data_IF_817494605481
#
_entry.id   IF_817494605481
#
_cell.length_a   1.000
_cell.length_b   1.000
_cell.length_c   1.000
_cell.angle_alpha   90.00
_cell.angle_beta   90.00
_cell.angle_gamma   90.00
#
_symmetry.space_group_name_H-M   'P 1'
#
loop_
_entity.id
_entity.type
_entity.pdbx_description
1 polymer ?
#
# COMPACT_ATOMS: atom_id res chain seq x y z
N UNK A 1 -20.49 15.59 -4.39
CA UNK A 1 -18.92 15.81 -4.60
C UNK A 1 -17.93 14.64 -4.74
N UNK A 2 -16.65 14.56 -5.16
CA UNK A 2 -15.99 12.75 -5.65
C UNK A 2 -14.42 13.50 -5.31
N UNK A 3 -13.86 12.78 -4.44
CA UNK A 3 -12.28 12.85 -4.52
C UNK A 3 -11.31 11.65 -5.16
N UNK A 4 -10.77 12.03 -5.77
CA UNK A 4 -9.60 10.73 -6.49
C UNK A 4 -8.54 10.40 -5.51
N UNK A 5 -7.84 11.56 -5.18
CA UNK A 5 -6.63 11.59 -4.52
C UNK A 5 -6.79 11.58 -3.10
N UNK A 6 -5.92 11.16 -1.93
CA UNK A 6 -6.25 11.67 -0.83
C UNK A 6 -5.83 12.50 -0.25
N UNK A 7 -4.89 13.49 -1.06
CA UNK A 7 -4.67 14.76 -0.75
C UNK A 7 -5.29 16.11 -0.79
N UNK A 8 -6.07 15.68 -2.18
CA UNK A 8 -7.21 16.59 -2.79
C UNK A 8 -8.20 16.42 -1.46
N UNK A 9 -8.63 15.70 -1.06
CA UNK A 9 -9.64 15.09 0.20
C UNK A 9 -9.05 15.55 1.91
N UNK A 10 -7.85 15.47 1.71
CA UNK A 10 -7.15 16.08 2.89
C UNK A 10 -7.66 17.77 2.87
N UNK A 11 -7.73 18.27 2.71
CA UNK A 11 -7.35 19.85 2.10
C UNK A 11 -9.41 19.94 2.17
N UNK A 12 -9.97 19.50 1.85
CA UNK A 12 -11.13 19.70 1.75
C UNK A 12 -11.67 19.02 3.66
N UNK A 13 -11.18 18.23 3.51
CA UNK A 13 -11.37 18.11 5.45
C UNK A 13 -10.90 19.20 6.25
N UNK A 14 -10.09 19.63 5.92
CA UNK A 14 -8.96 20.78 6.54
C UNK A 14 -9.92 22.01 6.06
N UNK A 15 -10.06 22.52 4.87
CA UNK A 15 -11.40 23.46 5.23
C UNK A 15 -13.01 23.21 5.68
N UNK A 16 -13.26 21.95 5.17
CA UNK A 16 -14.82 21.95 5.62
C UNK A 16 -15.06 22.61 7.26
N UNK A 17 -13.87 22.62 8.39
CA UNK A 17 -13.73 23.26 9.55
C UNK A 17 -14.72 24.20 9.85
N UNK A 18 -14.42 25.41 8.61
CA UNK A 18 -15.05 26.63 8.18
C UNK A 18 -16.65 26.56 7.42
N UNK A 19 -16.91 25.45 7.10
CA UNK A 19 -18.16 25.66 5.89
C UNK A 19 -18.94 24.21 6.53
N UNK A 20 -18.62 23.54 7.08
CA UNK A 20 -19.50 22.06 7.83
C UNK A 20 -19.17 21.38 6.98
N UNK A 21 -19.21 20.22 7.91
CA UNK A 21 -19.24 18.35 7.51
C UNK A 21 -20.52 18.24 6.79
N UNK A 22 -20.30 17.23 5.53
CA UNK A 22 -21.54 16.48 5.10
C UNK A 22 -21.95 15.49 5.45
N UNK A 23 -23.59 15.14 6.03
CA UNK A 23 -23.63 13.91 6.53
C UNK A 23 -23.27 12.78 6.50
N UNK A 24 -22.78 12.41 5.27
CA UNK A 24 -22.89 10.94 4.19
C UNK A 24 -21.44 11.15 3.41
N UNK A 25 -20.34 10.43 4.29
CA UNK A 25 -19.64 9.88 3.44
C UNK A 25 -19.11 8.75 2.83
N UNK A 26 -18.62 8.27 1.45
CA UNK A 26 -18.08 6.94 0.84
C UNK A 26 -16.97 7.01 0.89
N UNK A 27 -16.29 6.14 1.30
CA UNK A 27 -14.91 5.31 1.23
C UNK A 27 -14.77 4.48 0.10
N UNK A 28 -13.75 4.49 -0.78
CA UNK A 28 -14.15 3.36 -1.43
C UNK A 28 -12.40 3.18 -1.53
N UNK A 29 -11.99 2.24 -1.12
CA UNK A 29 -10.66 1.66 -1.06
C UNK A 29 -9.93 -0.16 -1.41
N UNK A 30 -9.98 -0.19 -2.68
CA UNK A 30 -9.46 -1.53 -2.59
C UNK A 30 -8.66 -2.07 -1.68
N UNK A 31 -7.84 -1.45 -1.81
CA UNK A 31 -5.97 -2.11 -0.73
C UNK A 31 -5.42 -0.67 -0.41
N UNK A 32 -4.65 -1.10 0.56
CA UNK A 32 -3.55 -0.02 1.04
C UNK A 32 -4.55 0.61 2.38
N UNK A 33 -3.25 1.87 2.96
CA UNK A 33 -3.71 2.16 4.27
C UNK A 33 -4.77 3.23 4.09
N UNK A 34 -4.44 4.08 2.72
CA UNK A 34 -5.12 5.50 2.32
C UNK A 34 -7.28 5.19 3.01
N UNK A 35 -7.49 4.32 2.80
CA UNK A 35 -9.02 3.87 3.02
C UNK A 35 -9.44 4.12 4.61
N UNK A 36 -8.20 3.64 5.81
CA UNK A 36 -8.22 3.85 6.97
C UNK A 36 -7.76 5.31 7.40
N UNK A 37 -6.75 5.92 6.86
CA UNK A 37 -6.18 7.35 7.39
C UNK A 37 -7.71 8.44 6.69
N UNK A 38 -8.23 8.23 5.94
CA UNK A 38 -9.02 8.83 5.30
C UNK A 38 -10.33 8.90 6.23
N UNK A 39 -10.78 7.72 7.12
CA UNK A 39 -11.92 7.45 7.59
C UNK A 39 -11.40 7.93 9.23
N UNK A 40 -9.80 7.91 9.81
CA UNK A 40 -9.47 8.32 10.98
C UNK A 40 -9.35 9.85 10.83
N UNK A 41 -9.10 10.43 9.65
CA UNK A 41 -8.65 11.76 9.54
C UNK A 41 -10.30 12.35 9.37
N UNK A 42 -11.46 11.96 8.72
CA UNK A 42 -12.65 12.53 9.06
C UNK A 42 -13.30 12.72 10.44
N UNK A 43 -12.84 10.99 11.27
CA UNK A 43 -13.53 10.87 12.28
C UNK A 43 -12.77 11.80 13.54
N UNK A 44 -11.80 12.80 13.16
CA UNK A 44 -10.58 13.83 14.18
C UNK A 44 -10.94 14.94 13.81
N UNK A 45 -11.16 15.11 12.61
CA UNK A 45 -11.98 16.34 12.20
C UNK A 45 -13.56 16.66 12.51
N UNK A 46 -14.34 15.70 12.74
CA UNK A 46 -15.32 15.71 13.08
C UNK A 46 -16.09 16.17 14.63
N UNK A 47 -14.92 14.87 15.68
CA UNK A 47 -14.87 15.27 16.45
C UNK A 47 -14.38 16.03 17.54
N UNK A 48 -13.28 16.63 16.36
CA UNK A 48 -12.63 17.62 17.20
C UNK A 48 -11.30 16.88 18.60
N UNK A 49 -10.16 17.00 18.25
CA UNK A 49 -9.04 16.36 19.03
C UNK A 49 -9.13 16.32 20.23
N UNK A 50 -10.08 17.04 21.16
CA UNK A 50 -10.34 16.83 22.55
C UNK A 50 -11.20 16.55 23.17
N UNK A 51 -12.28 15.25 22.36
CA UNK A 51 -12.99 14.64 23.01
C UNK A 51 -13.69 13.79 21.86
N UNK A 52 -12.82 12.81 21.46
CA UNK A 52 -12.91 11.77 20.61
C UNK A 52 -13.62 10.94 22.08
N UNK A 53 -14.96 11.32 22.40
CA UNK A 53 -15.93 10.26 23.22
C UNK A 53 -15.87 8.41 22.91
N UNK A 54 -15.34 7.51 23.31
CA UNK A 54 -16.00 6.62 22.40
C UNK A 54 -17.36 6.02 22.24
N UNK A 55 -18.19 6.23 22.87
CA UNK A 55 -19.84 6.61 22.51
C UNK A 55 -19.81 7.38 21.33
N UNK A 56 -19.00 8.28 20.90
CA UNK A 56 -19.57 9.21 19.90
C UNK A 56 -19.46 8.86 18.66
N UNK A 57 -18.38 7.40 18.38
CA UNK A 57 -17.82 6.90 17.28
C UNK A 57 -18.01 5.37 17.55
N UNK A 58 -18.84 4.44 16.36
CA UNK A 58 -19.24 3.47 16.60
C UNK A 58 -19.10 2.14 15.04
N UNK A 59 -18.66 1.67 14.91
CA UNK A 59 -18.13 0.58 13.59
C UNK A 59 -18.98 -0.18 13.78
N UNK A 60 -20.02 -0.60 12.67
CA UNK A 60 -20.64 -1.27 12.86
C UNK A 60 -20.92 -1.81 11.10
N UNK A 61 -21.48 -2.87 10.95
CA UNK A 61 -21.90 -4.00 9.50
C UNK A 61 -22.37 -2.86 8.67
N UNK A 62 -22.46 -2.50 7.47
CA UNK A 62 -23.01 -2.15 6.45
C UNK A 62 -24.94 -2.87 5.89
N UNK A 63 -25.31 -2.87 7.31
CA UNK A 63 -26.61 -4.02 7.30
C UNK A 63 -27.47 -2.43 7.63
N UNK A 64 -28.73 -3.15 7.16
CA UNK A 64 -30.09 -2.27 7.30
C UNK A 64 -30.21 -1.85 8.40
N UNK A 65 -30.89 -3.56 9.24
CA UNK A 65 -31.02 -3.20 10.86
C UNK A 65 -29.81 -2.61 11.42
N UNK A 66 -28.74 -2.92 11.15
CA UNK A 66 -27.81 -1.96 12.26
C UNK A 66 -28.00 -0.47 11.99
N UNK A 67 -27.56 -0.06 10.88
CA UNK A 67 -27.34 1.17 10.39
C UNK A 67 -28.83 2.08 11.27
N UNK A 68 -30.19 1.16 10.81
CA UNK A 68 -31.15 2.28 11.49
C UNK A 68 -31.38 2.49 12.76
N UNK A 69 -30.62 1.09 13.64
CA UNK A 69 -31.20 1.53 15.40
C UNK A 69 -29.79 2.71 15.77
N UNK A 70 -28.44 2.58 14.84
CA UNK A 70 -27.48 3.52 15.16
C UNK A 70 -27.74 4.77 14.47
N UNK A 71 -28.35 5.31 13.21
CA UNK A 71 -29.22 6.43 13.31
C UNK A 71 -29.95 6.73 13.79
N UNK A 72 -31.04 6.39 14.38
CA UNK A 72 -31.97 6.60 15.44
C UNK A 72 -31.84 6.50 16.90
N UNK A 73 -30.53 6.36 17.03
CA UNK A 73 -29.75 5.90 18.39
C UNK A 73 -29.27 7.52 18.62
N UNK A 74 -29.80 8.39 18.70
CA UNK A 74 -29.10 9.90 19.05
C UNK A 74 -27.82 9.84 19.91
N UNK A 75 -26.89 10.77 19.85
CA UNK A 75 -26.03 10.90 20.83
C UNK A 75 -26.06 11.46 22.27
N UNK A 76 -26.39 10.63 23.58
CA UNK A 76 -26.69 11.30 24.59
C UNK A 76 -25.48 12.22 25.06
N UNK A 77 -24.10 12.17 24.79
CA UNK A 77 -22.60 12.37 25.17
C UNK A 77 -21.82 13.31 24.68
N UNK A 78 -22.49 13.11 23.25
CA UNK A 78 -21.58 14.20 22.30
C UNK A 78 -22.39 14.82 21.30
N UNK A 79 -22.62 16.03 20.90
CA UNK A 79 -23.54 16.81 19.79
C UNK A 79 -23.33 16.25 18.52
N UNK A 80 -22.04 15.21 18.24
CA UNK A 80 -21.91 14.67 17.65
C UNK A 80 -21.36 12.94 17.43
N UNK A 81 -22.14 12.97 16.20
CA UNK A 81 -22.08 10.94 15.97
C UNK A 81 -21.82 10.65 15.20
N UNK A 82 -20.38 9.50 14.82
CA UNK A 82 -19.94 9.32 13.73
C UNK A 82 -19.97 7.32 13.77
N UNK A 83 -20.96 7.34 12.76
CA UNK A 83 -21.09 5.69 12.44
C UNK A 83 -20.04 5.19 11.24
N UNK A 84 -19.64 4.26 11.44
CA UNK A 84 -18.34 3.83 10.53
C UNK A 84 -18.97 2.32 9.77
N UNK A 85 -19.48 2.33 9.17
CA UNK A 85 -20.46 1.00 8.39
C UNK A 85 -19.25 0.65 7.19
N UNK A 86 -18.66 -0.80 7.67
CA UNK A 86 -17.94 -0.96 7.01
C UNK A 86 -18.55 -2.28 5.86
N UNK A 87 -18.18 -2.73 5.09
CA UNK A 87 -18.79 -3.80 3.92
C UNK A 87 -19.87 -3.36 3.43
N UNK A 88 -20.01 -1.90 2.75
CA UNK A 88 -20.82 -1.11 2.02
C UNK A 88 -21.01 -1.73 0.16
N UNK A 89 -19.74 -2.74 0.02
CA UNK A 89 -20.45 -3.64 -1.07
C UNK A 89 -21.11 -4.35 -0.97
N UNK A 90 -21.93 -4.88 -0.20
CA UNK A 90 -23.07 -6.14 0.56
C UNK A 90 -24.20 -5.18 0.74
N UNK A 91 -25.02 -4.00 0.68
CA UNK A 91 -25.58 -2.76 0.66
C UNK A 91 -26.83 -3.47 -0.06
N UNK A 92 -28.15 -3.62 1.04
CA UNK A 92 -28.97 -3.82 0.42
C UNK A 92 -29.88 -2.73 0.23
N UNK A 93 -31.14 -3.06 -0.81
CA UNK A 93 -31.92 -1.78 -1.31
C UNK A 93 -32.62 -1.35 -0.24
N UNK A 94 -32.68 -1.30 0.80
CA UNK A 94 -33.53 -1.05 2.37
C UNK A 94 -32.41 -0.01 2.72
N UNK A 95 -31.17 -0.78 2.87
CA UNK A 95 -29.98 0.40 3.69
C UNK A 95 -29.77 1.03 2.78
N UNK A 96 -29.55 1.13 1.56
CA UNK A 96 -29.19 2.22 0.60
C UNK A 96 -30.15 3.18 0.40
N UNK A 97 -31.68 3.06 0.91
CA UNK A 97 -33.06 4.12 0.98
C UNK A 97 -33.05 4.86 2.11
N UNK A 98 -32.54 3.88 3.29
CA UNK A 98 -32.15 4.89 4.61
C UNK A 98 -31.39 6.15 4.54
N UNK A 99 -30.09 5.59 3.95
CA UNK A 99 -28.91 6.34 3.87
C UNK A 99 -29.19 7.49 2.88
N UNK A 100 -29.64 7.50 1.76
CA UNK A 100 -30.04 8.17 0.97
C UNK A 100 -30.99 9.37 1.55
N UNK A 101 -31.70 9.19 2.50
CA UNK A 101 -32.77 10.48 3.40
C UNK A 101 -31.76 11.22 4.41
N UNK A 102 -32.11 11.99 4.14
CA UNK A 102 -31.48 13.74 5.44
C UNK A 102 -31.37 12.76 6.63
N UNK A 103 -29.57 12.59 7.25
CA UNK A 103 -29.31 12.49 8.44
C UNK A 103 -30.35 13.19 9.25
N UNK A 104 -30.52 12.63 10.64
CA UNK A 104 -30.36 13.63 12.03
C UNK A 104 -28.96 14.18 12.10
N UNK A 105 -29.76 15.90 12.32
CA UNK A 105 -28.63 16.78 12.86
C UNK A 105 -27.65 16.38 13.83
N UNK A 106 -25.86 16.28 13.12
CA UNK A 106 -25.33 16.01 14.30
C UNK A 106 -24.51 14.47 14.07
N UNK A 107 -25.35 13.49 13.42
CA UNK A 107 -25.60 12.44 12.98
C UNK A 107 -24.29 11.78 11.41
N UNK A 108 -23.11 11.80 11.29
CA UNK A 108 -22.38 11.49 10.11
C UNK A 108 -22.25 9.96 10.11
N UNK A 109 -22.46 9.45 8.87
CA UNK A 109 -22.19 8.04 8.37
C UNK A 109 -21.15 7.83 7.25
N UNK A 110 -20.31 7.09 7.96
CA UNK A 110 -18.51 6.75 7.01
C UNK A 110 -19.01 5.44 6.59
N UNK A 111 -19.20 5.21 5.46
CA UNK A 111 -19.37 3.81 4.70
C UNK A 111 -17.97 3.48 3.96
N UNK A 112 -17.56 2.80 4.34
CA UNK A 112 -16.53 2.06 3.34
C UNK A 112 -16.55 0.95 2.77
N UNK A 113 -16.13 0.84 1.57
CA UNK A 113 -16.21 -0.46 0.33
C UNK A 113 -14.71 -0.49 -0.08
N UNK A 114 -14.92 -1.63 -0.40
CA UNK A 114 -13.55 -2.40 -1.61
C UNK A 114 -13.95 -1.99 -2.93
N UNK A 115 -15.42 -2.34 -3.53
CA UNK A 115 -15.61 -2.65 -4.86
C UNK A 115 -15.80 -0.94 -5.66
N UNK A 116 -15.00 -1.03 -6.71
CA UNK A 116 -15.58 0.70 -7.55
C UNK A 116 -16.61 0.51 -8.10
N UNK A 117 -17.58 1.50 -8.26
CA UNK A 117 -18.21 1.96 -9.65
C UNK A 117 -20.09 0.93 -8.95
N UNK A 118 -20.14 1.00 -8.27
CA UNK A 118 -21.79 0.40 -7.79
C UNK A 118 -22.91 1.69 -8.33
N UNK A 119 -23.79 1.26 -8.40
CA UNK A 119 -24.44 2.25 -8.72
C UNK A 119 -24.92 3.15 -7.46
N UNK A 120 -25.10 2.42 -6.23
CA UNK A 120 -25.46 3.27 -4.81
C UNK A 120 -24.42 4.52 -5.12
N UNK A 121 -23.49 4.50 -5.40
CA UNK A 121 -22.24 5.20 -5.53
C UNK A 121 -22.77 6.42 -5.85
N UNK A 122 -22.80 6.72 -7.13
CA UNK A 122 -23.66 7.36 -8.18
C UNK A 122 -24.62 8.42 -7.21
N UNK A 123 -25.54 7.23 -6.30
CA UNK A 123 -26.45 8.28 -5.87
C UNK A 123 -25.81 9.04 -4.70
N UNK A 124 -24.97 8.39 -3.92
CA UNK A 124 -24.17 9.49 -2.65
C UNK A 124 -23.19 10.89 -3.25
N UNK A 125 -23.06 10.46 -4.61
CA UNK A 125 -22.14 11.63 -4.80
C UNK A 125 -23.52 13.09 -5.20
N UNK A 126 -24.70 12.79 -5.08
CA UNK A 126 -25.45 14.05 -5.10
C UNK A 126 -25.91 14.45 -3.55
N UNK A 127 -26.01 13.58 -2.62
CA UNK A 127 -26.31 13.34 -1.21
C UNK A 127 -25.37 13.90 -0.45
N UNK A 128 -24.01 13.63 -0.80
CA UNK A 128 -22.57 13.20 0.18
C UNK A 128 -21.29 13.07 -0.51
N UNK A 129 -20.63 13.06 0.10
CA UNK A 129 -19.02 12.63 -0.05
C UNK A 129 -19.07 11.83 -0.89
N UNK A 130 -17.77 11.02 -2.00
CA UNK A 130 -17.28 9.79 -2.49
C UNK A 130 -15.84 10.35 -2.44
N UNK A 131 -15.43 9.65 -1.99
CA UNK A 131 -13.86 9.54 -1.59
C UNK A 131 -13.41 8.20 -2.06
N UNK A 132 -12.77 8.07 -3.52
CA UNK A 132 -12.21 6.99 -4.56
C UNK A 132 -11.10 6.84 -4.21
N UNK A 133 -9.72 6.02 -3.36
CA UNK A 133 -8.19 5.86 -3.39
C UNK A 133 -8.33 4.70 -4.05
N UNK A 134 -6.73 4.35 -4.07
CA UNK A 134 -6.36 2.81 -4.20
C UNK A 134 -6.89 2.43 -5.57
N UNK A 135 -6.89 3.16 -7.12
CA UNK A 135 -7.18 2.54 -8.19
C UNK A 135 -6.18 3.59 -9.13
N UNK A 136 -5.53 4.20 -8.74
CA UNK A 136 -4.41 5.14 -9.93
C UNK A 136 -3.23 3.96 -10.95
N UNK A 137 -3.48 4.72 -11.79
CA UNK A 137 -2.35 3.70 -12.81
C UNK A 137 -0.76 4.62 -11.92
N UNK A 138 -0.01 3.67 -12.20
CA UNK A 138 1.32 3.76 -11.44
C UNK A 138 1.99 5.13 -12.02
N UNK A 139 1.50 5.43 -12.72
CA UNK A 139 2.79 6.79 -13.19
C UNK A 139 1.47 8.20 -12.44
N UNK A 140 0.27 7.94 -12.53
CA UNK A 140 -0.88 8.90 -11.67
C UNK A 140 -0.43 8.78 -10.03
N UNK A 141 -0.01 7.47 -9.78
CA UNK A 141 0.55 7.25 -8.46
C UNK A 141 1.70 8.11 -7.60
N UNK A 142 2.43 7.99 -8.69
CA UNK A 142 4.12 9.01 -8.50
C UNK A 142 3.32 9.75 -8.80
N UNK A 143 3.10 10.62 -9.44
CA UNK A 143 2.65 12.04 -9.56
C UNK A 143 1.42 12.88 -8.40
N UNK A 144 0.78 11.83 -7.96
CA UNK A 144 0.02 11.95 -6.60
C UNK A 144 0.79 11.89 -5.13
N UNK A 145 1.68 11.08 -5.02
CA UNK A 145 2.96 11.01 -3.76
C UNK A 145 3.94 12.07 -4.13
N UNK A 146 4.26 13.06 -4.97
CA UNK A 146 4.80 13.89 -5.24
C UNK A 146 4.45 15.05 -4.58
N UNK A 147 3.58 15.13 -5.18
CA UNK A 147 2.05 16.59 -4.80
C UNK A 147 1.85 16.49 -3.37
N UNK A 148 1.82 14.86 -2.85
CA UNK A 148 1.30 14.68 -1.06
C UNK A 148 2.69 15.68 -0.47
N UNK A 149 3.84 15.18 -0.96
CA UNK A 149 4.95 15.80 -0.51
C UNK A 149 5.55 16.70 -0.44
N UNK A 150 5.16 17.34 -1.60
CA UNK A 150 5.33 18.98 -1.53
C UNK A 150 4.33 19.37 -0.92
N UNK A 151 2.86 19.12 -0.68
CA UNK A 151 2.23 19.65 0.44
C UNK A 151 2.60 19.88 1.72
N UNK A 152 2.85 18.49 2.04
CA UNK A 152 3.17 17.99 3.68
C UNK A 152 4.37 19.20 3.68
N UNK A 153 5.15 19.14 3.29
CA UNK A 153 6.50 20.32 3.45
C UNK A 153 6.09 21.36 3.72
N UNK A 154 4.77 22.39 2.58
CA UNK A 154 3.94 23.38 2.68
C UNK A 154 3.74 23.57 4.23
N UNK A 155 2.92 22.61 4.43
CA UNK A 155 2.41 22.67 5.82
C UNK A 155 3.56 23.53 6.85
N UNK A 156 4.27 22.23 6.43
CA UNK A 156 5.08 22.90 7.87
C UNK A 156 6.38 24.03 7.26
N UNK A 157 5.46 24.73 6.53
CA UNK A 157 6.60 25.95 6.09
C UNK A 157 7.64 26.12 5.85
N UNK A 158 8.55 24.24 5.09
CA UNK A 158 10.03 23.87 4.85
C UNK A 158 9.91 23.87 4.00
N UNK A 159 10.91 24.31 2.91
CA UNK A 159 11.46 23.82 1.37
C UNK A 159 11.99 22.77 1.21
N UNK A 160 11.41 21.85 0.35
CA UNK A 160 12.19 20.60 0.03
C UNK A 160 12.80 20.61 -1.84
N UNK A 161 13.66 20.09 -1.69
CA UNK A 161 14.37 19.73 -3.14
C UNK A 161 13.08 19.43 -4.17
N UNK A 162 13.02 19.68 -5.55
CA UNK A 162 12.41 18.57 -6.62
C UNK A 162 13.21 17.17 -6.78
N UNK A 163 14.30 17.03 -6.44
CA UNK A 163 14.99 16.00 -6.37
C UNK A 163 14.49 14.96 -5.33
N UNK A 164 14.39 16.05 -4.14
CA UNK A 164 14.52 14.67 -2.87
C UNK A 164 12.53 14.50 -3.24
N UNK A 165 12.22 15.50 -3.28
CA UNK A 165 10.89 14.89 -3.64
C UNK A 165 10.45 13.70 -4.49
N UNK A 166 11.25 13.38 -5.69
CA UNK A 166 11.29 12.46 -6.59
C UNK A 166 11.44 11.29 -6.08
N UNK A 167 12.64 11.43 -4.98
CA UNK A 167 13.68 10.58 -4.77
C UNK A 167 12.92 9.62 -3.68
N UNK A 168 12.23 10.67 -2.93
CA UNK A 168 11.22 9.98 -1.21
C UNK A 168 9.99 9.30 -2.24
N UNK A 169 9.50 9.57 -3.34
CA UNK A 169 7.81 9.42 -3.91
C UNK A 169 8.25 7.61 -4.34
N UNK A 170 9.74 7.97 -5.11
CA UNK A 170 9.86 6.90 -5.57
C UNK A 170 10.42 5.23 -4.46
N UNK A 171 11.08 6.07 -3.28
CA UNK A 171 11.42 4.95 -2.37
C UNK A 171 10.16 4.52 -1.35
N UNK A 172 9.47 5.53 -0.91
CA UNK A 172 7.99 5.06 -0.85
C UNK A 172 7.00 3.90 -1.75
N UNK A 173 7.29 3.66 -3.16
CA UNK A 173 6.35 3.08 -3.98
C UNK A 173 4.63 3.92 -4.68
N UNK A 174 4.81 5.11 -4.02
CA UNK A 174 3.53 5.98 -3.74
C UNK A 174 2.69 5.37 -2.45
N UNK A 175 3.17 4.44 -0.93
CA UNK A 175 2.36 4.38 -0.13
C UNK A 175 2.23 5.70 0.59
N UNK A 176 1.31 6.54 1.13
CA UNK A 176 0.88 7.19 1.63
C UNK A 176 1.75 7.36 2.88
N UNK A 177 1.20 6.20 4.04
CA UNK A 177 1.01 5.93 5.16
C UNK A 177 2.55 6.14 5.37
N UNK A 178 3.47 5.20 4.22
CA UNK A 178 4.78 5.10 4.77
C UNK A 178 5.65 6.81 4.29
N UNK A 179 5.36 7.26 3.18
CA UNK A 179 5.48 8.80 2.52
C UNK A 179 5.47 9.76 4.40
N UNK A 180 4.45 9.50 4.69
CA UNK A 180 4.47 10.39 6.13
C UNK A 180 5.06 9.99 7.16
N UNK A 181 5.67 8.55 7.78
CA UNK A 181 6.33 8.37 8.63
C UNK A 181 7.80 8.72 7.71
N UNK A 182 8.39 8.61 6.71
CA UNK A 182 9.54 9.53 5.93
C UNK A 182 9.50 10.99 5.82
N UNK A 183 8.93 11.71 5.66
CA UNK A 183 8.19 12.42 5.89
C UNK A 183 8.65 13.49 7.61
N UNK A 184 8.10 12.67 8.60
CA UNK A 184 7.92 13.25 9.91
C UNK A 184 9.64 13.09 10.00
N UNK A 185 10.29 12.11 9.85
CA UNK A 185 11.46 11.84 9.68
C UNK A 185 12.31 12.60 9.39
N UNK A 186 11.95 12.90 8.45
CA UNK A 186 13.02 14.08 7.54
C UNK A 186 12.58 15.51 8.34
N UNK A 187 11.49 16.12 8.58
CA UNK A 187 11.40 17.06 9.44
C UNK A 187 11.72 17.30 10.21
N UNK A 188 12.18 16.19 11.77
CA UNK A 188 12.87 15.87 12.69
C UNK A 188 14.33 16.05 12.14
N UNK A 189 14.99 15.23 11.65
CA UNK A 189 16.23 15.28 11.45
C UNK A 189 17.00 16.38 10.53
N UNK A 190 16.19 17.01 10.10
CA UNK A 190 16.20 18.75 9.47
C UNK A 190 15.67 19.81 10.18
N UNK A 191 15.00 19.48 11.38
CA UNK A 191 15.27 20.61 12.70
C UNK A 191 16.09 21.97 12.34
N UNK A 192 15.63 22.90 12.28
CA UNK A 192 16.53 24.39 12.15
C UNK A 192 16.69 24.29 10.69
N UNK A 193 16.98 23.60 10.07
CA UNK A 193 17.36 23.84 8.40
C UNK A 193 15.83 23.98 7.87
N UNK A 194 15.95 25.26 6.74
CA UNK A 194 15.07 25.77 6.24
C UNK A 194 14.74 25.52 5.03
N UNK A 195 15.83 24.15 4.08
CA UNK A 195 15.92 23.36 3.33
C UNK A 195 16.04 22.00 3.59
N UNK A 196 14.76 21.39 2.78
CA UNK A 196 15.74 19.61 2.50
C UNK A 196 16.21 19.21 1.41
N UNK A 197 17.23 18.74 1.40
CA UNK A 197 18.40 18.01 0.27
C UNK A 197 17.86 16.92 0.07
N UNK A 198 18.35 16.69 -1.13
CA UNK A 198 18.78 14.92 -1.98
C UNK A 198 19.74 14.49 -0.97
N UNK A 199 20.60 14.70 0.03
CA UNK A 199 21.75 14.33 1.27
C UNK A 199 21.21 14.14 2.08
N UNK A 200 20.06 15.23 2.96
CA UNK A 200 19.05 14.81 3.97
C UNK A 200 18.01 13.83 3.86
N UNK A 201 17.61 13.24 2.26
CA UNK A 201 16.78 12.47 1.90
C UNK A 201 17.68 11.08 2.24
N UNK A 202 19.03 10.66 1.38
CA UNK A 202 19.71 9.36 1.66
C UNK A 202 20.29 9.59 2.82
N UNK A 203 20.17 10.54 3.62
CA UNK A 203 20.65 10.34 5.13
C UNK A 203 19.60 9.72 6.03
N UNK A 204 18.58 9.83 6.16
CA UNK A 204 17.39 9.80 6.94
C UNK A 204 16.25 8.91 6.49
N UNK A 205 15.89 8.55 5.31
CA UNK A 205 15.84 7.23 4.55
C UNK A 205 16.51 6.50 4.81
N UNK A 206 16.84 5.54 5.61
CA UNK A 206 16.66 4.01 5.74
C UNK A 206 16.21 3.70 4.27
N UNK A 207 17.19 3.30 3.65
CA UNK A 207 16.57 2.40 2.15
C UNK A 207 16.02 1.41 2.36
N UNK A 208 14.60 2.11 2.88
CA UNK A 208 13.72 0.92 2.30
C UNK A 208 13.07 0.82 1.30
N UNK A 209 13.54 1.01 0.00
CA UNK A 209 13.11 0.06 -1.10
C UNK A 209 12.40 -1.34 -0.04
N UNK A 210 11.38 -1.79 -0.28
CA UNK A 210 10.99 -2.95 -0.02
C UNK A 210 11.83 -3.65 -0.50
N UNK A 211 13.03 -3.88 0.35
CA UNK A 211 14.56 -4.89 -0.29
C UNK A 211 13.95 -6.01 -0.78
N UNK A 212 12.86 -6.07 -1.82
CA UNK A 212 12.28 -6.68 -2.38
C UNK A 212 13.13 -8.23 -2.68
N UNK A 213 12.50 -9.13 -2.16
CA UNK A 213 13.46 -10.59 -2.61
C UNK A 213 13.51 -10.75 -4.55
N UNK A 214 12.85 -9.63 -4.96
CA UNK A 214 13.43 -9.28 -6.32
C UNK A 214 14.91 -8.38 -6.77
N UNK A 215 15.18 -7.91 -5.93
CA UNK A 215 16.70 -6.95 -5.72
C UNK A 215 17.39 -8.40 -5.68
N UNK A 216 17.67 -9.16 -4.25
CA UNK A 216 18.14 -10.18 -4.07
C UNK A 216 17.91 -11.65 -5.19
N UNK A 217 17.26 -11.90 -6.18
CA UNK A 217 17.18 -12.49 -7.14
C UNK A 217 17.58 -12.05 -8.67
N UNK A 218 17.72 -10.86 -8.59
CA UNK A 218 17.91 -10.00 -9.73
C UNK A 218 19.60 -9.89 -9.26
N UNK A 219 20.05 -10.19 -8.29
CA UNK A 219 21.85 -9.75 -8.03
C UNK A 219 22.27 -11.56 -8.47
N UNK A 220 21.37 -12.45 -7.48
CA UNK A 220 21.73 -13.76 -7.53
C UNK A 220 21.71 -14.35 -9.28
N UNK A 221 20.65 -14.08 -9.76
CA UNK A 221 20.15 -14.04 -11.33
C UNK A 221 21.90 -13.30 -11.99
N UNK A 222 22.14 -12.67 -11.88
CA UNK A 222 23.25 -11.83 -12.83
C UNK A 222 24.39 -12.35 -11.90
N UNK A 223 24.22 -13.24 -11.41
CA UNK A 223 25.65 -13.80 -10.54
C UNK A 223 26.60 -13.22 -9.73
N UNK A 224 26.18 -11.72 -9.42
CA UNK A 224 26.57 -10.71 -8.71
C UNK A 224 26.84 -11.56 -7.56
N UNK A 225 27.64 -12.43 -6.60
CA UNK A 225 27.64 -12.72 -5.58
C UNK A 225 28.19 -11.70 -4.18
N UNK A 226 28.69 -10.76 -4.35
CA UNK A 226 28.92 -9.46 -3.22
C UNK A 226 27.86 -8.75 -3.08
N UNK A 227 27.35 -8.70 -4.08
CA UNK A 227 25.38 -7.30 -4.25
C UNK A 227 24.75 -8.63 -3.74
N UNK A 228 24.85 -9.90 -3.71
CA UNK A 228 23.60 -10.99 -3.48
C UNK A 228 23.71 -11.35 -1.92
N UNK A 229 25.15 -11.65 -1.24
CA UNK A 229 25.28 -11.57 -0.35
C UNK A 229 25.06 -10.59 0.71
N UNK A 230 25.44 -9.14 0.38
CA UNK A 230 25.17 -8.11 1.20
C UNK A 230 23.06 -7.62 1.25
N UNK A 231 22.73 -8.02 0.27
CA UNK A 231 21.29 -7.94 0.08
C UNK A 231 20.63 -8.95 1.02
N UNK A 232 20.85 -10.36 0.83
CA UNK A 232 20.21 -11.46 1.93
C UNK A 232 20.93 -11.19 3.61
N UNK A 233 21.92 -10.53 3.53
CA UNK A 233 22.16 -10.13 4.93
C UNK A 233 21.01 -9.06 5.82
N UNK A 234 21.34 -8.02 5.10
CA UNK A 234 20.31 -7.07 4.81
C UNK A 234 19.00 -6.54 5.66
N UNK A 235 18.31 -8.36 4.59
CA UNK A 235 16.73 -8.43 4.84
C UNK A 235 16.97 -9.42 6.32
N UNK A 236 17.70 -9.90 6.78
CA UNK A 236 17.96 -10.96 7.63
C UNK A 236 18.06 -10.12 9.24
N UNK A 237 18.88 -8.86 8.56
CA UNK A 237 19.03 -8.32 9.75
C UNK A 237 17.80 -7.05 9.87
N UNK A 238 16.77 -6.75 9.09
CA UNK A 238 15.83 -6.34 9.15
C UNK A 238 14.61 -6.78 9.88
N UNK A 239 15.06 -8.39 9.70
CA UNK A 239 14.12 -8.92 10.46
C UNK A 239 13.27 -9.93 9.94
N UNK A 240 13.24 -9.55 8.68
CA UNK A 240 12.44 -10.76 7.66
C UNK A 240 12.85 -12.35 7.76
N UNK A 241 11.93 -13.19 7.85
CA UNK A 241 12.03 -14.49 8.17
C UNK A 241 12.91 -14.80 7.09
N UNK A 242 14.04 -16.23 7.76
CA UNK A 242 14.82 -16.39 6.40
C UNK A 242 14.05 -17.44 5.55
N UNK A 243 12.98 -18.16 6.58
CA UNK A 243 12.02 -18.74 5.20
C UNK A 243 10.88 -18.01 4.86
N UNK A 244 10.67 -16.79 4.49
CA UNK A 244 10.28 -15.80 3.53
C UNK A 244 10.62 -15.41 2.76
N UNK A 245 11.93 -15.38 3.16
CA UNK A 245 12.91 -15.36 1.90
C UNK A 245 12.92 -16.34 0.88
N UNK A 246 13.50 -17.47 1.35
CA UNK A 246 13.34 -18.40 0.53
C UNK A 246 12.05 -18.96 -0.11
N UNK A 247 11.15 -18.55 0.35
CA UNK A 247 9.54 -18.83 -0.33
C UNK A 247 9.63 -17.79 -1.25
N UNK A 248 10.02 -16.53 -1.65
CA UNK A 248 10.06 -15.25 -2.16
C UNK A 248 11.06 -15.75 -3.29
N UNK A 249 12.36 -16.35 -3.34
CA UNK A 249 12.95 -16.75 -3.99
C UNK A 249 12.46 -17.77 -4.92
N UNK A 250 11.60 -18.88 -4.18
CA UNK A 250 10.88 -20.05 -4.88
C UNK A 250 10.27 -19.43 -6.04
N UNK A 251 8.93 -18.56 -5.24
CA UNK A 251 8.37 -18.46 -6.31
C UNK A 251 8.33 -17.36 -7.89
N UNK A 252 9.65 -17.09 -7.41
CA UNK A 252 10.14 -16.31 -8.64
C UNK A 252 10.67 -17.27 -9.50
N UNK A 253 11.80 -18.21 -9.00
CA UNK A 253 12.18 -19.24 -10.03
C UNK A 253 11.54 -20.17 -10.50
N UNK A 254 9.91 -20.58 -9.93
CA UNK A 254 9.10 -21.14 -10.21
C UNK A 254 8.50 -20.51 -11.53
N UNK A 255 8.39 -19.32 -11.45
CA UNK A 255 7.78 -18.29 -12.76
C UNK A 255 8.33 -18.53 -14.05
N UNK A 256 10.14 -18.52 -13.61
CA UNK A 256 11.06 -18.20 -14.74
C UNK A 256 10.94 -19.61 -15.02
N UNK A 257 10.76 -20.90 -14.22
CA UNK A 257 10.67 -22.22 -14.77
C UNK A 257 9.73 -22.77 -15.60
N UNK A 258 8.44 -21.75 -15.26
CA UNK A 258 6.98 -21.89 -16.34
C UNK A 258 7.29 -21.43 -17.78
N UNK A 259 7.59 -20.38 -17.63
CA UNK A 259 8.21 -19.37 -18.78
C UNK A 259 8.78 -20.14 -19.48
N UNK A 260 10.37 -20.88 -18.68
CA UNK A 260 10.92 -21.62 -19.56
C UNK A 260 10.74 -22.77 -20.61
N UNK A 261 9.69 -23.51 -19.08
CA UNK A 261 8.95 -24.60 -20.08
C UNK A 261 8.22 -24.19 -21.03
N UNK A 262 7.25 -23.26 -21.18
CA UNK A 262 6.82 -23.18 -22.27
C UNK A 262 7.40 -22.62 -23.80
N UNK A 263 8.62 -21.91 -23.41
CA UNK A 263 9.27 -21.79 -24.62
C UNK A 263 10.73 -22.76 -24.61
N UNK A 264 10.45 -24.03 -23.66
CA UNK A 264 11.45 -25.03 -24.33
C UNK A 264 9.90 -26.19 -25.18
N UNK A 265 8.69 -25.76 -24.99
CA UNK A 265 7.62 -26.53 -25.98
C UNK A 265 7.49 -25.55 -26.76
N UNK A 266 7.95 -24.49 -27.51
CA UNK A 266 7.85 -24.17 -28.94
C UNK A 266 7.07 -22.86 -28.34
N UNK A 267 6.50 -22.88 -27.10
CA UNK A 267 5.52 -21.44 -27.14
C UNK A 267 5.98 -19.82 -27.35
N UNK A 268 5.41 -19.18 -27.72
CA UNK A 268 6.14 -17.66 -28.12
C UNK A 268 5.56 -16.85 -26.68
N UNK A 269 5.48 -15.57 -26.66
CA UNK A 269 5.85 -14.64 -25.69
C UNK A 269 4.25 -14.35 -25.39
N UNK A 270 3.59 -14.04 -26.81
CA UNK A 270 1.73 -14.01 -26.56
C UNK A 270 1.47 -15.25 -25.66
N UNK A 271 1.74 -16.87 -25.21
CA UNK A 271 1.67 -17.97 -24.72
C UNK A 271 1.89 -17.44 -23.00
N UNK A 272 2.94 -16.81 -23.18
CA UNK A 272 3.40 -16.48 -21.14
C UNK A 272 2.50 -15.55 -21.27
N UNK A 273 2.05 -14.28 -21.88
CA UNK A 273 1.21 -13.66 -21.56
C UNK A 273 -0.19 -13.72 -20.95
N UNK A 274 -0.41 -15.16 -22.09
CA UNK A 274 -1.61 -15.67 -21.30
C UNK A 274 -1.84 -16.02 -20.41
N UNK A 275 -0.98 -16.91 -19.97
CA UNK A 275 -0.41 -17.22 -18.74
C UNK A 275 -0.54 -16.39 -17.51
N UNK A 276 -0.11 -15.73 -17.18
CA UNK A 276 0.19 -14.19 -16.78
C UNK A 276 0.24 -12.95 -17.26
N UNK A 277 -1.40 -12.50 -17.19
CA UNK A 277 -1.84 -11.28 -17.81
C UNK A 277 -1.17 -10.05 -17.51
N UNK A 278 -0.33 -10.31 -15.96
CA UNK A 278 0.63 -8.84 -14.82
C UNK A 278 1.55 -9.11 -15.33
N UNK A 279 2.25 -9.86 -16.24
CA UNK A 279 3.79 -9.90 -17.12
C UNK A 279 3.97 -9.79 -17.93
N UNK A 280 4.11 -8.09 -18.43
CA UNK A 280 4.12 -7.33 -19.58
C UNK A 280 5.68 -6.68 -19.44
N UNK A 281 5.88 -6.37 -20.77
CA UNK A 281 6.45 -4.96 -21.14
C UNK A 281 8.18 -5.46 -20.42
N UNK A 282 8.50 -4.34 -19.54
CA UNK A 282 9.65 -4.40 -19.05
C UNK A 282 9.79 -5.61 -18.14
N UNK A 283 8.94 -6.00 -17.44
CA UNK A 283 8.88 -7.25 -16.16
C UNK A 283 9.20 -8.41 -17.02
N UNK A 284 8.22 -8.68 -18.04
CA UNK A 284 8.41 -9.82 -18.71
C UNK A 284 9.88 -10.12 -19.64
N UNK A 285 10.05 -8.48 -20.01
CA UNK A 285 11.47 -8.69 -20.31
C UNK A 285 12.68 -9.12 -19.21
N UNK A 286 12.53 -8.97 -18.12
CA UNK A 286 13.64 -9.37 -16.99
C UNK A 286 13.60 -10.96 -16.72
N UNK A 287 11.92 -11.37 -16.51
CA UNK A 287 12.21 -12.50 -16.75
C UNK A 287 12.13 -13.80 -17.65
N UNK A 288 12.46 -12.86 -18.66
CA UNK A 288 13.09 -13.93 -20.49
C UNK A 288 14.52 -13.77 -20.23
N UNK A 289 15.22 -12.61 -19.64
CA UNK A 289 16.78 -12.48 -19.45
C UNK A 289 17.22 -13.55 -18.49
N UNK A 290 16.31 -13.84 -17.15
CA UNK A 290 16.72 -14.51 -16.24
C UNK A 290 16.56 -16.00 -17.18
N UNK A 291 15.78 -16.37 -17.94
CA UNK A 291 15.35 -17.76 -18.33
C UNK A 291 16.32 -17.77 -19.37
N UNK A 292 16.74 -16.87 -20.34
CA UNK A 292 18.02 -17.07 -21.04
C UNK A 292 19.17 -17.52 -20.78
N UNK A 293 19.86 -16.89 -19.57
CA UNK A 293 20.87 -16.78 -18.56
C UNK A 293 20.72 -18.05 -18.16
N UNK A 294 19.96 -18.56 -17.35
CA UNK A 294 19.82 -20.28 -16.52
C UNK A 294 19.28 -20.76 -17.24
N UNK A 295 18.74 -21.12 -17.85
CA UNK A 295 17.78 -22.18 -18.82
C UNK A 295 16.88 -23.22 -17.90
N UNK A 296 16.10 -23.77 -18.43
CA UNK A 296 15.08 -24.68 -18.07
C UNK A 296 15.83 -25.28 -16.59
N UNK A 297 17.35 -25.97 -16.80
CA UNK A 297 17.77 -26.63 -16.13
C UNK A 297 18.61 -26.69 -15.00
N UNK A 298 19.31 -24.96 -15.37
CA UNK A 298 19.70 -24.28 -14.12
C UNK A 298 18.43 -23.78 -13.40
N UNK A 299 17.06 -23.27 -13.49
CA UNK A 299 16.34 -23.05 -12.78
C UNK A 299 15.75 -24.28 -11.96
N UNK A 300 15.41 -25.20 -12.35
CA UNK A 300 15.25 -26.56 -11.84
C UNK A 300 16.12 -26.73 -10.50
N UNK A 301 17.61 -27.24 -10.53
CA UNK A 301 18.28 -27.02 -10.16
C UNK A 301 18.74 -26.34 -8.78
N UNK A 302 17.75 -24.98 -8.88
CA UNK A 302 18.33 -23.88 -8.00
C UNK A 302 17.01 -23.98 -7.03
N UNK A 303 16.10 -24.56 -7.79
CA UNK A 303 14.91 -24.88 -6.53
C UNK A 303 15.37 -26.14 -6.08
N UNK A 304 15.84 -27.11 -6.47
CA UNK A 304 16.55 -28.22 -5.30
C UNK A 304 17.61 -27.28 -4.38
N UNK A 305 17.94 -27.05 -4.86
CA UNK A 305 19.35 -26.36 -3.79
C UNK A 305 18.50 -25.35 -2.83
N UNK A 306 17.03 -24.62 -2.74
CA UNK A 306 16.32 -23.96 -2.35
C UNK A 306 15.46 -25.15 -1.05
N UNK A 307 15.09 -26.41 -1.59
CA UNK A 307 14.82 -27.11 -1.35
C UNK A 307 15.48 -27.51 0.16
N UNK A 308 17.08 -28.15 -0.28
CA UNK A 308 17.82 -28.68 0.73
C UNK A 308 18.29 -27.69 1.41
N UNK A 309 18.69 -26.72 1.37
CA UNK A 309 19.07 -25.54 2.20
C UNK A 309 17.61 -25.26 3.81
N UNK A 310 16.24 -25.00 2.99
CA UNK A 310 14.96 -25.03 3.70
C UNK A 310 14.92 -26.07 4.74
N UNK A 311 15.19 -27.31 4.26
CA UNK A 311 15.58 -28.78 5.26
C UNK A 311 16.40 -28.67 5.93
N UNK A 312 17.93 -28.04 5.54
CA UNK A 312 18.74 -27.71 6.54
C UNK A 312 18.40 -26.41 7.55
N UNK A 313 17.69 -25.55 7.40
CA UNK A 313 17.71 -24.56 8.11
C UNK A 313 16.21 -24.95 9.16
N UNK A 314 15.38 -25.90 8.44
CA UNK A 314 14.54 -26.81 9.94
C UNK A 314 15.24 -27.67 10.45
N UNK A 315 16.23 -28.76 10.44
CA UNK A 315 16.91 -29.46 11.09
C UNK A 315 17.62 -29.01 12.52
N UNK A 316 17.60 -27.63 12.41
CA UNK A 316 18.36 -26.49 13.43
C UNK A 316 19.54 -25.92 13.27
N UNK A 317 19.62 -25.55 12.23
CA UNK A 317 21.07 -24.87 11.82
C UNK A 317 21.19 -23.42 13.14
N UNK A 318 22.46 -23.16 13.40
CA UNK A 318 22.40 -22.25 14.48
C UNK A 318 22.36 -20.68 14.01
N UNK A 319 22.74 -20.86 12.95
CA UNK A 319 23.16 -19.48 12.35
C UNK A 319 22.04 -19.30 10.21
N UNK A 320 21.46 -18.69 10.50
CA UNK A 320 21.03 -18.31 9.21
C UNK A 320 21.77 -17.49 8.07
N UNK A 321 22.51 -16.45 8.85
CA UNK A 321 23.81 -15.72 7.97
C UNK A 321 24.43 -16.64 7.03
N UNK A 322 25.24 -17.43 8.03
CA UNK A 322 26.13 -18.68 7.48
C UNK A 322 25.05 -19.53 6.32
N UNK A 323 24.19 -19.87 6.36
CA UNK A 323 23.13 -20.63 5.47
C UNK A 323 23.29 -19.91 3.87
N UNK A 324 22.70 -18.38 4.21
CA UNK A 324 22.30 -17.82 3.67
C UNK A 324 23.61 -17.46 2.28
N UNK A 325 24.94 -17.01 3.12
CA UNK A 325 25.76 -16.77 2.11
C UNK A 325 26.05 -18.20 1.66
N UNK A 326 26.14 -19.55 2.30
CA UNK A 326 26.54 -20.75 1.17
C UNK A 326 25.23 -21.40 0.29
N UNK A 327 23.98 -20.55 0.57
CA UNK A 327 22.83 -20.72 -0.35
C UNK A 327 23.38 -19.89 -1.76
N UNK A 328 23.72 -18.68 -1.54
CA UNK A 328 24.47 -17.63 -2.75
C UNK A 328 25.28 -18.45 -3.64
N UNK A 329 26.22 -18.76 -2.73
CA UNK A 329 27.35 -19.72 -3.24
C UNK A 329 27.19 -20.90 -4.31
N UNK A 330 26.02 -21.18 -3.71
CA UNK A 330 25.12 -22.38 -4.62
C UNK A 330 24.08 -22.13 -5.54
N UNK A 331 23.67 -21.23 -5.85
CA UNK A 331 22.82 -20.93 -6.70
C UNK A 331 23.74 -19.86 -7.87
N UNK A 332 24.91 -19.12 -7.63
CA UNK A 332 25.57 -18.37 -8.77
C UNK A 332 26.19 -19.26 -9.62
#
# INVERSE_FOLDING_TARGET
MKFSTFGAFKKHVEGAGACGFSGLYLIVAPEGSEGRMAQDLLVEAVCKRESIDPLGVKTVLAEEGALSQEIETGSFFSPKRVIIAAGADALSKGAETLLLKPLPPGVFVILTSKEKGKPFFKKVEKTGIVVELGGEKSWEKERSAQDYIAGRFRDERKVIDPIAVTLLAKEAGGEIALLDQEIEKLLVYTDGKNKVTEADVAAVSISRPAINGFQLSEALFKRDVPTAIKLFRVLLDEGTPFFAILKQLRSQIKVDLEIASILRTGGQVGDITKAYPYIKGFILQKHLDTVRSWGFDGLKRALVYLDDFEIRAKDGSPDYALLADLLVLKLV
#
